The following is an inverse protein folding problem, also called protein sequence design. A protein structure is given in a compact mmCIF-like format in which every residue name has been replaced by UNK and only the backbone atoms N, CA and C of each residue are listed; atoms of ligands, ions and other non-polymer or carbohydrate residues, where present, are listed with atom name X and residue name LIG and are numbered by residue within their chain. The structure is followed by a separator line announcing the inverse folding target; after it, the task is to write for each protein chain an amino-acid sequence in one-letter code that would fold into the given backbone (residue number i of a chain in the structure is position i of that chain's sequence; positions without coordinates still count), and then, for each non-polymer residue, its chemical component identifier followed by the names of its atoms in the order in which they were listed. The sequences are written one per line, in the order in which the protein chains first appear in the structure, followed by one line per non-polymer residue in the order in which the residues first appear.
data_IF_849915465248
#
_entry.id   IF_849915465248
#
_cell.length_a   1.000
_cell.length_b   1.000
_cell.length_c   1.000
_cell.angle_alpha   90.00
_cell.angle_beta   90.00
_cell.angle_gamma   90.00
#
_symmetry.space_group_name_H-M   'P 1'
#
loop_
_entity.id
_entity.type
_entity.pdbx_description
1 polymer ?
#
# COMPACT_ATOMS: atom_id res chain seq x y z
N UNK A 1 -6.96 -8.06 32.82
CA UNK A 1 -7.02 -7.76 31.94
C UNK A 1 -5.96 -8.24 30.61
N UNK A 2 -5.90 -8.39 29.91
CA UNK A 2 -4.89 -8.28 28.91
C UNK A 2 -4.43 -6.91 28.71
N UNK A 3 -2.71 -6.21 28.26
CA UNK A 3 -2.76 -4.78 27.76
C UNK A 3 -3.30 -4.30 26.27
N UNK A 4 -4.11 -5.25 25.64
CA UNK A 4 -4.95 -5.13 24.39
C UNK A 4 -6.28 -5.07 24.66
N UNK A 5 -6.91 -5.48 25.53
CA UNK A 5 -8.00 -5.27 25.78
C UNK A 5 -8.19 -3.90 26.80
N UNK A 6 -7.36 -3.62 27.22
CA UNK A 6 -7.14 -2.50 28.17
C UNK A 6 -7.18 -1.43 27.41
N UNK A 7 -6.03 -1.46 26.11
CA UNK A 7 -6.16 -0.47 25.17
C UNK A 7 -7.08 -0.55 24.12
N UNK A 8 -8.46 -1.62 23.82
CA UNK A 8 -9.33 -1.55 23.06
C UNK A 8 -10.52 -1.04 23.79
N UNK A 9 -10.48 -0.83 25.03
CA UNK A 9 -11.51 -0.08 26.14
C UNK A 9 -11.52 1.14 26.02
N UNK A 10 -9.77 1.94 26.27
CA UNK A 10 -9.95 3.17 25.73
C UNK A 10 -10.22 3.66 24.51
N UNK A 11 -9.83 2.66 23.30
CA UNK A 11 -10.01 2.98 21.85
C UNK A 11 -11.68 2.93 21.34
N UNK A 12 -12.37 2.09 22.17
CA UNK A 12 -13.62 1.77 21.32
C UNK A 12 -14.59 3.13 21.80
N UNK A 13 -14.83 4.09 22.64
CA UNK A 13 -15.73 5.27 22.59
C UNK A 13 -15.33 5.93 21.53
N UNK A 14 -13.84 6.15 20.98
CA UNK A 14 -13.62 7.06 19.93
C UNK A 14 -14.37 7.25 18.65
N UNK A 15 -14.48 8.46 17.89
CA UNK A 15 -15.00 8.12 16.59
C UNK A 15 -14.33 7.45 15.81
N UNK A 16 -14.85 7.23 14.87
CA UNK A 16 -14.45 6.47 13.31
C UNK A 16 -13.03 6.97 13.17
N UNK A 17 -13.20 7.67 12.30
CA UNK A 17 -12.09 8.53 12.39
C UNK A 17 -11.15 9.05 13.05
N UNK A 18 -10.59 9.19 14.26
CA UNK A 18 -9.79 8.99 15.10
C UNK A 18 -9.02 7.67 15.47
N UNK A 19 -10.40 6.40 15.63
CA UNK A 19 -9.90 4.93 15.32
C UNK A 19 -9.33 4.23 13.86
N UNK A 20 -9.62 5.22 12.96
CA UNK A 20 -8.78 5.12 11.55
C UNK A 20 -7.18 5.59 11.91
N UNK A 21 -6.80 7.09 12.51
CA UNK A 21 -5.59 7.20 12.38
C UNK A 21 -4.90 6.54 13.22
N UNK A 22 -5.71 5.79 14.04
CA UNK A 22 -4.82 5.06 15.55
C UNK A 22 -4.54 3.69 14.58
N UNK A 23 -5.33 3.30 13.86
CA UNK A 23 -5.25 2.13 13.09
C UNK A 23 -4.31 1.94 11.80
N UNK A 24 -3.75 3.22 11.40
CA UNK A 24 -2.73 3.43 10.11
C UNK A 24 -1.26 3.54 10.97
N UNK A 25 -1.50 4.80 12.31
CA UNK A 25 -0.21 4.71 13.00
C UNK A 25 0.26 3.23 13.42
N UNK A 26 -0.66 2.15 13.81
CA UNK A 26 -0.14 1.09 14.05
C UNK A 26 0.61 -0.08 13.12
N UNK A 27 -0.59 0.10 11.73
CA UNK A 27 -0.07 -0.45 10.66
C UNK A 27 1.26 0.21 10.09
N UNK A 28 1.32 1.50 9.96
CA UNK A 28 2.65 1.98 9.55
C UNK A 28 3.96 1.61 10.59
N UNK A 29 3.86 1.53 11.90
CA UNK A 29 4.64 1.06 12.99
C UNK A 29 5.00 -0.79 13.11
N UNK A 30 4.17 -1.40 12.24
CA UNK A 30 4.27 -2.85 12.08
C UNK A 30 5.12 -2.64 10.49
N UNK A 31 5.07 -1.93 9.85
CA UNK A 31 5.43 -2.03 8.13
C UNK A 31 6.39 -0.60 8.47
N UNK A 32 7.54 -0.62 8.89
CA UNK A 32 8.27 0.29 8.56
C UNK A 32 9.13 1.10 7.50
N UNK A 33 8.94 1.97 6.65
CA UNK A 33 9.03 2.22 5.67
C UNK A 33 10.86 2.88 5.74
N UNK A 34 11.29 1.64 4.97
CA UNK A 34 12.50 1.49 4.38
C UNK A 34 13.19 2.69 3.82
N UNK A 35 13.87 3.81 4.02
CA UNK A 35 13.99 4.96 3.02
C UNK A 35 14.74 4.49 1.58
N UNK A 36 15.47 3.72 2.12
CA UNK A 36 16.84 3.13 0.82
C UNK A 36 15.82 2.44 -0.02
N UNK A 37 15.02 1.76 0.05
CA UNK A 37 14.03 0.75 -0.45
C UNK A 37 13.61 1.79 -1.28
N UNK A 38 12.41 2.83 -0.51
CA UNK A 38 11.75 3.14 -1.11
C UNK A 38 12.44 4.35 -2.17
N UNK A 39 13.86 4.85 -1.83
CA UNK A 39 14.49 5.21 -3.13
C UNK A 39 14.57 5.02 -4.79
N UNK A 40 14.94 3.65 -4.11
CA UNK A 40 14.97 2.38 -5.20
C UNK A 40 13.87 2.20 -5.96
N UNK A 41 12.73 2.28 -5.20
CA UNK A 41 11.68 1.78 -5.99
C UNK A 41 11.20 2.97 -6.58
N UNK A 42 10.89 4.32 -6.09
CA UNK A 42 10.86 5.29 -6.90
C UNK A 42 11.45 5.23 -8.20
N UNK A 43 12.99 4.93 -8.30
CA UNK A 43 13.88 5.24 -9.24
C UNK A 43 13.44 3.91 -10.41
N UNK A 44 12.75 3.16 -9.85
CA UNK A 44 12.66 2.11 -10.85
C UNK A 44 11.30 1.57 -11.30
N UNK A 45 10.66 2.64 -11.10
CA UNK A 45 9.30 2.93 -11.46
C UNK A 45 9.43 4.21 -12.65
N UNK A 46 10.15 5.40 -12.24
CA UNK A 46 10.22 6.53 -13.38
C UNK A 46 11.00 5.57 -14.79
N UNK A 47 12.51 4.44 -14.14
CA UNK A 47 12.68 4.05 -15.44
C UNK A 47 11.99 2.88 -15.88
N UNK A 48 10.86 2.55 -15.47
CA UNK A 48 10.21 1.38 -16.26
C UNK A 48 9.24 2.38 -17.03
N UNK A 49 8.68 3.60 -16.80
CA UNK A 49 7.99 4.38 -17.57
C UNK A 49 8.31 4.70 -18.90
N UNK A 50 9.86 5.86 -18.30
CA UNK A 50 10.79 5.89 -19.62
C UNK A 50 10.64 4.87 -20.57
N UNK A 51 11.22 3.16 -20.28
CA UNK A 51 11.92 2.43 -21.17
C UNK A 51 10.26 1.90 -21.68
N UNK A 52 9.17 1.93 -21.48
CA UNK A 52 7.94 2.01 -21.40
C UNK A 52 7.58 2.70 -23.03
N UNK A 53 7.42 4.11 -22.78
CA UNK A 53 7.39 5.37 -23.36
C UNK A 53 8.90 5.09 -24.88
N UNK A 54 9.92 4.51 -24.39
CA UNK A 54 10.48 4.39 -25.42
C UNK A 54 10.45 2.82 -26.39
N UNK A 55 9.85 2.41 -26.03
CA UNK A 55 9.38 1.00 -26.47
C UNK A 55 10.53 -0.11 -26.20
N UNK A 56 11.29 0.31 -25.61
CA UNK A 56 11.97 -0.56 -25.19
C UNK A 56 11.45 -2.07 -23.98
N UNK A 57 10.14 -1.95 -23.57
CA UNK A 57 9.34 -3.03 -23.11
C UNK A 57 8.61 -3.57 -23.86
N UNK A 58 8.64 -5.22 -24.00
CA UNK A 58 7.50 -5.71 -24.31
C UNK A 58 6.00 -5.56 -23.53
N UNK A 59 4.95 -5.54 -23.65
CA UNK A 59 3.73 -4.85 -23.35
C UNK A 59 2.56 -6.13 -23.58
N UNK A 60 1.62 -6.65 -22.48
CA UNK A 60 0.32 -7.27 -22.88
C UNK A 60 -0.38 -6.27 -23.17
N UNK A 61 -1.94 -6.66 -24.07
CA UNK A 61 -3.05 -5.67 -23.62
C UNK A 61 -3.56 -6.19 -23.02
N UNK A 62 -4.43 -5.28 -22.16
CA UNK A 62 -5.33 -5.26 -20.64
C UNK A 62 -6.63 -6.11 -21.26
N UNK A 63 -7.42 -6.08 -22.17
CA UNK A 63 -7.97 -6.16 -22.88
C UNK A 63 -8.10 -8.06 -22.76
N UNK A 64 -6.65 -8.56 -23.12
CA UNK A 64 -6.29 -10.07 -23.01
C UNK A 64 -6.38 -10.38 -21.11
N UNK A 65 -5.87 -9.78 -20.62
CA UNK A 65 -5.68 -10.07 -19.38
C UNK A 65 -6.98 -10.37 -18.48
N UNK A 66 -7.76 -9.01 -18.48
CA UNK A 66 -8.79 -8.79 -18.13
C UNK A 66 -10.29 -9.62 -18.99
N UNK A 67 -10.27 -10.32 -20.01
CA UNK A 67 -11.53 -11.06 -20.45
C UNK A 67 -11.88 -11.70 -19.58
N UNK A 68 -11.03 -12.33 -18.82
CA UNK A 68 -11.54 -13.33 -17.38
C UNK A 68 -12.86 -12.94 -16.78
N UNK A 69 -12.84 -11.84 -16.85
CA UNK A 69 -13.50 -11.03 -15.57
C UNK A 69 -14.71 -10.20 -16.56
N UNK A 70 -14.95 -10.12 -17.82
CA UNK A 70 -15.93 -9.96 -18.38
C UNK A 70 -16.72 -10.77 -18.55
N UNK A 71 -18.21 -11.18 -17.19
CA UNK A 71 -19.31 -11.95 -17.56
C UNK A 71 -20.12 -11.06 -16.97
#
# INVERSE_FOLDING_TARGET
MSVVEEIFSEVSPLKSLDKLQLVEKILASLHPIDKEVEAVWAKEAEARVEAYEKGMLSTVSATEIFAKYQK
#
